data_IF_369871839309
#
_entry.id   IF_369871839309
#
_cell.length_a   1.000
_cell.length_b   1.000
_cell.length_c   1.000
_cell.angle_alpha   90.00
_cell.angle_beta   90.00
_cell.angle_gamma   90.00
#
_symmetry.space_group_name_H-M   'P 1'
#
loop_
_entity.id
_entity.type
_entity.pdbx_description
1 polymer ?
#
# COMPACT_ATOMS: atom_id res chain seq x y z
N UNK A 1 23.39 65.70 -43.38
CA UNK A 1 23.35 64.23 -43.40
C UNK A 1 22.99 63.59 -42.35
N UNK A 2 22.07 63.10 -41.54
CA UNK A 2 21.43 63.03 -40.24
C UNK A 2 21.39 61.07 -40.13
N UNK A 3 22.07 61.03 -39.16
CA UNK A 3 22.54 59.45 -39.48
C UNK A 3 21.59 59.15 -37.99
N UNK A 4 21.00 57.97 -38.40
CA UNK A 4 19.82 57.28 -38.01
C UNK A 4 20.19 56.16 -37.30
N UNK A 5 20.35 56.21 -35.66
CA UNK A 5 21.19 55.26 -35.13
C UNK A 5 19.78 54.26 -34.20
N UNK A 6 19.51 52.97 -35.38
CA UNK A 6 19.05 51.82 -34.72
C UNK A 6 19.47 51.23 -33.27
N UNK A 7 18.66 50.85 -32.28
CA UNK A 7 18.68 50.41 -31.28
C UNK A 7 18.60 48.81 -31.42
N UNK A 8 19.63 48.01 -31.43
CA UNK A 8 19.04 46.91 -31.51
C UNK A 8 18.86 46.04 -30.07
N UNK A 9 17.36 45.54 -30.18
CA UNK A 9 17.02 44.94 -28.53
C UNK A 9 17.87 43.47 -28.51
N UNK A 10 18.53 43.51 -28.10
CA UNK A 10 18.76 42.23 -27.58
C UNK A 10 18.07 41.69 -26.39
N UNK A 11 17.05 40.61 -27.03
CA UNK A 11 15.82 40.10 -26.55
C UNK A 11 16.91 39.03 -25.77
N UNK A 12 17.32 39.02 -24.54
CA UNK A 12 17.79 37.19 -23.50
C UNK A 12 16.78 36.76 -23.50
N UNK A 13 16.49 35.43 -24.37
CA UNK A 13 15.32 34.61 -24.28
C UNK A 13 16.03 33.99 -22.43
N UNK A 14 15.31 34.15 -21.31
CA UNK A 14 15.50 33.47 -20.16
C UNK A 14 15.27 32.14 -20.18
N UNK A 15 15.89 30.93 -20.65
CA UNK A 15 15.45 29.66 -20.09
C UNK A 15 15.52 29.08 -19.07
N UNK A 16 14.07 29.53 -18.17
CA UNK A 16 13.94 28.97 -17.09
C UNK A 16 13.92 27.53 -16.55
N UNK A 17 14.81 27.03 -16.13
CA UNK A 17 15.28 25.55 -16.06
C UNK A 17 13.91 25.19 -15.41
N UNK A 18 13.32 25.09 -15.63
CA UNK A 18 11.89 24.09 -14.73
C UNK A 18 12.52 22.80 -14.28
N UNK A 19 13.27 23.06 -12.90
CA UNK A 19 14.05 22.12 -12.10
C UNK A 19 12.64 21.34 -11.52
N UNK A 20 12.60 19.84 -12.36
CA UNK A 20 11.59 18.62 -11.88
C UNK A 20 12.28 18.22 -10.69
N UNK A 21 11.33 18.57 -9.51
CA UNK A 21 11.96 17.31 -8.41
C UNK A 21 11.57 16.05 -8.96
N UNK A 22 12.80 15.17 -8.43
CA UNK A 22 12.96 14.16 -8.95
C UNK A 22 11.84 13.30 -8.13
N UNK A 23 11.30 12.51 -9.15
CA UNK A 23 10.03 12.01 -8.66
C UNK A 23 10.42 10.85 -7.35
N UNK A 24 9.84 11.07 -6.10
CA UNK A 24 9.84 10.34 -5.17
C UNK A 24 9.47 8.70 -5.67
N UNK A 25 10.09 7.43 -5.27
CA UNK A 25 9.74 6.29 -4.94
C UNK A 25 8.76 6.33 -3.74
N UNK A 26 7.73 5.06 -3.75
CA UNK A 26 7.01 5.18 -2.99
C UNK A 26 6.57 3.59 -2.55
N UNK A 27 6.19 3.61 -1.63
CA UNK A 27 6.49 2.00 -0.75
C UNK A 27 4.78 2.53 0.19
N UNK A 28 3.55 1.72 -0.63
CA UNK A 28 2.53 2.09 0.07
C UNK A 28 2.19 0.56 1.18
N UNK A 29 2.80 0.23 1.95
CA UNK A 29 2.13 -0.26 3.08
C UNK A 29 1.22 -0.64 3.45
N UNK A 30 0.63 -1.16 3.25
CA UNK A 30 -1.02 -1.96 4.29
C UNK A 30 -0.74 -3.11 4.81
N UNK A 31 -1.38 -3.37 6.15
CA UNK A 31 -1.89 -4.54 6.79
C UNK A 31 -3.06 -4.88 6.80
N UNK A 32 -3.25 -5.63 7.35
CA UNK A 32 -4.39 -6.46 7.29
C UNK A 32 -5.25 -6.37 8.68
N UNK A 33 -6.72 -6.01 8.83
CA UNK A 33 -7.33 -6.03 10.09
C UNK A 33 -6.71 -5.39 11.74
N UNK A 34 -5.49 -4.32 11.04
CA UNK A 34 -4.79 -3.83 12.35
C UNK A 34 -5.40 -3.10 13.05
N UNK A 35 -5.63 -3.06 14.54
CA UNK A 35 -6.19 -1.72 15.25
C UNK A 35 -4.71 -1.11 15.32
N UNK A 36 -5.50 0.15 16.03
CA UNK A 36 -4.31 1.34 16.78
C UNK A 36 -3.13 0.57 17.77
N UNK A 37 -3.29 -0.42 18.03
CA UNK A 37 -1.87 -1.53 19.31
C UNK A 37 -0.94 -1.33 18.43
N UNK A 38 -0.07 -0.18 18.30
CA UNK A 38 1.26 0.25 17.73
C UNK A 38 1.61 0.90 19.24
N UNK A 39 2.70 1.12 19.18
CA UNK A 39 3.98 1.76 20.29
C UNK A 39 3.16 3.21 19.94
N UNK A 40 3.59 3.64 18.55
CA UNK A 40 2.97 5.54 18.03
C UNK A 40 1.55 5.54 18.60
N UNK A 41 1.03 5.15 19.27
CA UNK A 41 -0.63 5.44 19.43
C UNK A 41 -0.08 4.80 20.71
N UNK A 42 0.89 4.19 21.39
CA UNK A 42 1.11 4.89 22.36
C UNK A 42 0.33 3.32 23.19
N UNK A 43 0.41 2.13 22.64
CA UNK A 43 0.07 0.95 23.26
C UNK A 43 1.36 0.10 24.25
N UNK A 44 0.74 -0.18 25.40
CA UNK A 44 2.10 -0.36 25.99
C UNK A 44 2.68 -1.90 26.09
N UNK A 45 2.01 -2.82 25.26
CA UNK A 45 2.49 -4.20 24.78
C UNK A 45 3.27 -3.85 23.73
N UNK A 46 2.29 -3.56 22.50
CA UNK A 46 2.92 -3.71 21.07
C UNK A 46 4.44 -3.23 21.48
N UNK A 47 5.11 -4.33 20.88
CA UNK A 47 6.78 -3.79 20.46
C UNK A 47 7.12 -3.95 18.56
N UNK A 48 6.58 -2.36 18.32
CA UNK A 48 6.72 -2.03 16.88
C UNK A 48 7.70 -0.70 16.25
N UNK A 49 9.08 -0.83 16.92
CA UNK A 49 9.62 0.17 17.16
C UNK A 49 10.48 0.63 15.62
N UNK A 50 10.09 -0.56 14.25
CA UNK A 50 10.50 0.14 13.18
C UNK A 50 8.90 1.19 12.25
N UNK A 51 8.10 0.59 12.97
CA UNK A 51 6.65 1.45 12.24
C UNK A 51 6.61 2.83 13.33
N UNK A 52 7.17 2.26 15.06
CA UNK A 52 7.40 3.72 15.68
C UNK A 52 8.50 4.83 15.06
N UNK A 53 9.62 4.59 14.61
CA UNK A 53 10.56 5.53 14.01
C UNK A 53 9.56 6.07 12.54
N UNK A 54 9.08 5.13 11.69
CA UNK A 54 8.45 5.82 10.42
C UNK A 54 7.27 7.11 11.12
N UNK A 55 7.02 6.85 11.97
CA UNK A 55 5.99 7.81 12.30
C UNK A 55 6.53 8.83 13.25
N UNK A 56 7.98 8.77 13.85
CA UNK A 56 8.61 9.46 14.74
C UNK A 56 9.17 10.58 13.28
N UNK A 57 9.80 9.88 12.38
CA UNK A 57 10.53 10.63 11.42
C UNK A 57 8.94 11.18 10.42
N UNK A 58 8.22 11.09 10.20
CA UNK A 58 6.65 11.33 9.50
C UNK A 58 5.65 12.09 10.25
N UNK A 59 4.32 11.73 9.33
CA UNK A 59 3.26 12.17 9.82
C UNK A 59 2.30 11.18 10.46
N UNK A 60 2.13 11.30 11.65
CA UNK A 60 0.96 10.38 12.93
C UNK A 60 -0.29 10.98 12.33
N UNK A 61 -0.76 9.90 11.94
CA UNK A 61 -2.33 10.64 11.80
C UNK A 61 -3.07 10.20 13.16
N UNK A 62 -3.49 10.74 13.90
CA UNK A 62 -4.73 10.60 15.08
C UNK A 62 -5.96 9.68 15.09
N UNK A 63 -6.38 10.43 14.13
CA UNK A 63 -7.82 10.34 13.32
C UNK A 63 -8.02 10.15 12.00
N UNK A 64 -7.80 8.52 11.63
CA UNK A 64 -8.48 8.43 10.81
C UNK A 64 -9.38 7.02 10.06
N UNK A 65 -10.00 7.28 9.34
CA UNK A 65 -11.35 6.34 8.75
C UNK A 65 -11.56 5.65 8.18
N UNK A 66 -11.79 4.41 7.78
CA UNK A 66 -12.67 3.51 6.93
C UNK A 66 -13.31 3.41 6.68
N UNK A 67 -13.77 3.60 5.35
CA UNK A 67 -15.65 3.77 4.70
C UNK A 67 -16.03 2.23 5.10
N UNK A 68 -15.49 1.67 5.02
CA UNK A 68 -15.97 0.23 5.25
C UNK A 68 -15.10 -1.25 5.25
N UNK A 69 -15.20 -1.39 7.35
CA UNK A 69 -14.95 -2.04 7.91
C UNK A 69 -14.33 -3.45 7.39
N UNK A 70 -14.56 -4.06 5.82
CA UNK A 70 -14.22 -5.36 5.56
C UNK A 70 -12.94 -5.23 3.99
N UNK A 71 -11.84 -5.98 3.97
CA UNK A 71 -10.75 -6.34 3.67
C UNK A 71 -11.14 -5.99 1.84
N UNK A 72 -11.89 -6.81 1.60
CA UNK A 72 -11.78 -6.21 0.11
C UNK A 72 -12.13 -5.06 -0.27
N UNK A 73 -13.34 -4.88 0.27
CA UNK A 73 -14.41 -3.53 0.54
C UNK A 73 -13.32 -1.92 0.68
N UNK A 74 -12.81 -1.96 1.48
CA UNK A 74 -11.85 -1.30 2.04
C UNK A 74 -10.89 -1.00 1.06
N UNK A 75 -10.24 -2.22 0.33
CA UNK A 75 -9.19 -2.30 -0.18
C UNK A 75 -9.35 -1.15 -1.85
N UNK A 76 -10.67 -1.90 -1.91
CA UNK A 76 -11.14 -1.35 -3.53
C UNK A 76 -10.99 0.27 -2.99
N UNK A 77 -11.48 0.59 -1.77
CA UNK A 77 -11.66 2.13 -1.69
C UNK A 77 -10.42 2.96 -2.03
N UNK A 78 -9.13 2.09 -1.38
CA UNK A 78 -8.02 3.12 -1.22
C UNK A 78 -7.36 2.44 -2.78
N UNK A 79 -7.42 1.45 -3.62
CA UNK A 79 -6.88 1.86 -4.60
C UNK A 79 -7.81 2.43 -5.67
N UNK A 80 -9.52 2.79 -5.61
CA UNK A 80 -9.74 3.55 -6.28
C UNK A 80 -10.08 4.94 -5.98
N UNK A 81 -10.04 5.52 -4.39
CA UNK A 81 -10.09 7.28 -3.76
C UNK A 81 -11.65 6.79 -3.99
N UNK A 82 -12.59 5.77 -3.79
CA UNK A 82 -14.07 6.17 -4.40
C UNK A 82 -14.98 5.01 -3.03
N UNK A 83 -15.74 5.85 -2.79
CA UNK A 83 -16.50 5.01 -1.51
C UNK A 83 -17.63 3.89 -2.81
N UNK A 84 -17.72 2.55 -1.51
CA UNK A 84 -18.12 1.56 -2.06
C UNK A 84 -19.23 1.34 -3.18
N UNK A 85 -20.55 2.23 -2.92
CA UNK A 85 -21.02 2.66 -3.41
C UNK A 85 -21.21 3.26 -4.89
N UNK A 86 -19.88 3.99 -4.94
CA UNK A 86 -19.50 4.71 -6.09
C UNK A 86 -18.57 3.68 -6.89
N UNK A 87 -18.02 2.83 -5.99
CA UNK A 87 -16.95 1.73 -6.79
C UNK A 87 -17.68 0.39 -7.33
N UNK A 88 -18.69 0.19 -6.21
CA UNK A 88 -19.06 -1.19 -6.54
C UNK A 88 -18.67 -2.45 -5.88
N UNK A 89 -17.53 -2.35 -4.94
CA UNK A 89 -17.55 -3.25 -4.27
C UNK A 89 -18.03 -3.17 -2.92
N UNK A 90 -19.18 -3.69 -2.69
CA UNK A 90 -19.90 -3.29 -1.73
C UNK A 90 -19.67 -4.27 -0.12
N UNK A 91 -18.95 -5.50 -0.77
CA UNK A 91 -18.16 -6.63 0.33
C UNK A 91 -17.29 -7.80 -0.16
N UNK A 92 -17.14 -8.50 0.76
CA UNK A 92 -15.35 -9.72 -0.08
C UNK A 92 -15.75 -9.90 -0.92
N UNK A 93 -14.55 -10.38 -1.52
CA UNK A 93 -14.20 -11.64 -2.48
C UNK A 93 -14.35 -12.44 -2.46
N UNK A 94 -14.90 -13.41 -2.13
CA UNK A 94 -14.60 -15.06 -1.83
C UNK A 94 -15.46 -15.47 -2.54
N UNK A 95 -15.14 -17.05 -2.25
CA UNK A 95 -15.63 -18.23 -3.02
C UNK A 95 -17.20 -17.74 -3.17
N UNK A 96 -17.79 -17.60 -1.84
CA UNK A 96 -19.27 -17.28 -1.79
C UNK A 96 -19.84 -15.45 -2.20
N UNK A 97 -19.17 -14.86 -1.67
CA UNK A 97 -19.42 -13.51 -2.30
C UNK A 97 -18.29 -12.62 -2.92
N UNK A 98 -18.94 -13.01 -4.00
CA UNK A 98 -18.18 -12.12 -5.65
C UNK A 98 -18.50 -10.87 -5.79
N UNK A 99 -18.48 -10.11 -4.51
CA UNK A 99 -18.84 -8.80 -4.85
C UNK A 99 -17.35 -7.88 -5.65
N UNK A 100 -17.47 -7.04 -6.63
CA UNK A 100 -16.46 -6.67 -7.27
C UNK A 100 -16.62 -4.91 -7.80
N UNK A 101 -15.71 -4.77 -7.89
CA UNK A 101 -15.53 -2.91 -8.16
C UNK A 101 -16.36 -3.32 -9.41
N UNK A 102 -16.88 -1.74 -10.21
CA UNK A 102 -17.35 -1.91 -11.93
C UNK A 102 -16.36 -1.59 -12.54
N UNK A 103 -16.43 -1.93 -14.18
CA UNK A 103 -15.32 -1.61 -14.91
C UNK A 103 -14.77 0.03 -15.17
N UNK A 104 -15.68 0.83 -14.93
CA UNK A 104 -15.94 2.41 -15.45
C UNK A 104 -14.73 2.87 -13.86
N UNK A 105 -14.24 1.98 -13.09
CA UNK A 105 -13.62 2.73 -12.57
C UNK A 105 -11.96 2.83 -12.43
N UNK A 106 -11.86 1.73 -13.49
CA UNK A 106 -10.51 0.99 -14.57
C UNK A 106 -9.59 2.35 -14.38
N UNK A 107 -10.13 3.59 -15.12
CA UNK A 107 -9.60 4.61 -15.06
C UNK A 107 -8.85 5.73 -13.90
N UNK A 108 -9.75 5.34 -12.91
CA UNK A 108 -9.57 6.31 -11.53
C UNK A 108 -8.98 5.13 -10.57
N UNK A 109 -7.95 3.84 -11.15
CA UNK A 109 -8.01 3.33 -10.21
C UNK A 109 -6.34 3.71 -9.91
N UNK A 110 -5.95 3.63 -8.64
CA UNK A 110 -4.18 3.80 -8.34
C UNK A 110 -3.07 3.59 -8.99
N UNK A 111 -3.02 1.66 -8.80
CA UNK A 111 -2.06 2.02 -10.11
C UNK A 111 -1.92 2.30 -11.47
N UNK A 112 -3.40 2.17 -12.01
CA UNK A 112 -3.54 3.23 -13.34
C UNK A 112 -2.59 4.41 -13.32
N UNK A 113 -3.29 5.41 -12.43
CA UNK A 113 -2.73 6.54 -12.36
C UNK A 113 -1.34 7.06 -11.93
N UNK A 114 -0.78 5.86 -11.07
CA UNK A 114 0.46 5.66 -10.95
C UNK A 114 1.45 4.90 -12.25
N UNK A 115 1.06 4.26 -13.00
CA UNK A 115 1.53 4.23 -14.20
C UNK A 115 1.51 5.01 -14.87
N UNK A 116 0.48 5.65 -15.70
CA UNK A 116 0.07 6.76 -16.12
C UNK A 116 1.24 8.18 -15.78
N UNK A 117 1.13 8.84 -14.54
CA UNK A 117 2.17 9.17 -13.60
C UNK A 117 3.82 8.74 -13.86
N UNK A 118 3.91 7.73 -14.95
CA UNK A 118 5.30 7.15 -15.00
C UNK A 118 6.08 6.62 -14.34
N UNK A 119 5.38 6.15 -12.96
CA UNK A 119 6.00 5.44 -12.12
C UNK A 119 5.78 3.84 -12.17
N UNK A 120 7.15 2.90 -12.23
CA UNK A 120 6.73 1.48 -12.36
C UNK A 120 6.30 1.02 -11.45
N UNK A 121 4.82 0.09 -11.35
CA UNK A 121 4.09 -0.56 -10.68
C UNK A 121 4.16 -1.77 -10.12
N UNK A 122 3.61 -2.05 -8.80
CA UNK A 122 4.42 -3.40 -8.66
C UNK A 122 4.04 -3.44 -7.15
N UNK A 123 3.45 -5.00 -7.02
CA UNK A 123 2.35 -5.59 -5.77
C UNK A 123 3.34 -6.64 -5.42
N UNK A 124 2.94 -6.84 -4.25
CA UNK A 124 2.92 -7.91 -3.76
C UNK A 124 2.21 -8.37 -2.23
N UNK A 125 1.87 -9.61 -2.06
CA UNK A 125 1.22 -10.53 -0.61
C UNK A 125 -0.30 -10.11 -1.32
N UNK A 126 -0.95 -9.46 -0.44
CA UNK A 126 -2.83 -9.14 -0.43
C UNK A 126 -3.39 -8.81 -0.98
N UNK A 127 -4.23 -9.25 -1.79
CA UNK A 127 -4.66 -8.42 -3.10
C UNK A 127 -6.30 -8.12 -2.91
N UNK A 128 -6.77 -9.07 -2.97
CA UNK A 128 -8.19 -8.97 -2.20
C UNK A 128 -9.37 -8.12 -3.24
N UNK A 129 -8.78 -7.68 -4.10
CA UNK A 129 -9.96 -7.10 -4.69
C UNK A 129 -10.69 -7.14 -6.22
N UNK A 130 -11.48 -7.15 -7.03
CA UNK A 130 -11.66 -7.74 -8.04
C UNK A 130 -12.69 -6.89 -8.98
N UNK A 131 -12.78 -6.92 -10.13
CA UNK A 131 -11.64 -7.47 -10.68
C UNK A 131 -10.44 -7.17 -11.39
N UNK A 132 -9.55 -7.65 -11.62
CA UNK A 132 -7.81 -7.54 -11.76
C UNK A 132 -8.20 -6.28 -12.72
N UNK A 133 -8.41 -6.62 -13.56
CA UNK A 133 -8.38 -5.64 -15.01
C UNK A 133 -8.87 -4.36 -14.56
N UNK A 134 -9.45 -4.06 -13.23
CA UNK A 134 -9.81 -2.43 -12.61
C UNK A 134 -8.68 -2.52 -11.91
N UNK A 135 -7.91 -3.07 -11.30
CA UNK A 135 -6.67 -2.48 -10.48
C UNK A 135 -5.38 -3.05 -11.14
N UNK A 136 -4.62 -3.48 -12.19
CA UNK A 136 -3.63 -3.60 -12.93
C UNK A 136 -2.65 -3.14 -12.55
N UNK A 137 -1.81 -3.88 -11.91
CA UNK A 137 0.10 -3.67 -11.44
C UNK A 137 0.40 -4.38 -12.91
N UNK A 138 1.75 -3.35 -13.22
CA UNK A 138 2.56 -3.93 -14.46
C UNK A 138 3.46 -5.18 -13.97
N UNK A 139 3.88 -5.43 -12.68
CA UNK A 139 4.70 -6.19 -11.87
C UNK A 139 3.39 -7.33 -10.61
N UNK A 140 3.85 -8.67 -10.38
CA UNK A 140 3.10 -9.12 -9.53
C UNK A 140 4.30 -10.07 -9.14
N UNK A 141 4.58 -9.63 -8.08
CA UNK A 141 5.72 -10.15 -6.70
C UNK A 141 4.98 -11.46 -6.18
N UNK A 142 6.00 -12.46 -5.95
CA UNK A 142 5.74 -13.64 -5.72
C UNK A 142 5.79 -13.77 -4.66
N UNK A 143 5.07 -13.65 -3.06
CA UNK A 143 5.74 -13.90 -1.76
C UNK A 143 4.69 -14.83 -0.70
N UNK A 144 4.97 -15.12 -0.50
CA UNK A 144 4.40 -15.61 0.92
C UNK A 144 3.39 -13.99 2.48
N UNK A 145 2.18 -14.11 1.78
CA UNK A 145 1.64 -12.61 2.27
C UNK A 145 1.95 -12.50 4.18
N UNK A 146 1.71 -13.62 4.27
CA UNK A 146 2.16 -13.59 6.02
C UNK A 146 3.55 -13.61 6.71
N UNK A 147 4.67 -13.89 5.30
CA UNK A 147 5.96 -13.60 5.91
C UNK A 147 6.37 -12.21 5.16
N UNK A 148 6.72 -11.35 6.05
CA UNK A 148 7.27 -9.94 5.86
C UNK A 148 8.57 -9.51 5.38
N UNK A 149 9.12 -10.81 5.91
CA UNK A 149 10.79 -10.42 5.69
C UNK A 149 11.10 -11.77 4.46
N UNK A 150 10.25 -12.35 4.44
CA UNK A 150 10.47 -13.13 2.93
C UNK A 150 9.63 -12.53 1.55
N UNK A 151 8.23 -11.33 1.63
CA UNK A 151 8.16 -10.34 0.93
C UNK A 151 8.94 -8.99 0.60
N UNK A 152 9.88 -8.68 1.78
CA UNK A 152 10.94 -8.00 1.55
C UNK A 152 11.73 -8.41 0.56
N UNK A 153 12.33 -9.42 1.03
CA UNK A 153 13.73 -10.48 0.07
C UNK A 153 12.74 -10.00 -1.18
N UNK A 154 11.80 -10.53 -1.42
CA UNK A 154 11.14 -10.66 -3.14
C UNK A 154 11.28 -9.31 -3.90
N UNK A 155 11.03 -8.47 -2.98
CA UNK A 155 10.63 -7.10 -3.28
C UNK A 155 12.40 -6.45 -3.60
N UNK A 156 13.19 -7.04 -3.41
CA UNK A 156 14.37 -6.13 -3.47
C UNK A 156 14.74 -6.13 -5.17
N UNK A 157 14.72 -6.78 -5.81
CA UNK A 157 14.99 -6.76 -7.21
C UNK A 157 14.12 -5.40 -7.76
N UNK A 158 12.73 -5.67 -7.61
CA UNK A 158 12.12 -4.58 -8.08
C UNK A 158 12.63 -3.30 -7.54
N UNK A 159 12.47 -3.13 -6.28
CA UNK A 159 13.08 -1.81 -5.21
C UNK A 159 14.22 -1.29 -5.82
N UNK A 160 15.64 -1.99 -6.18
CA UNK A 160 16.52 -1.58 -6.47
C UNK A 160 16.90 -1.81 -8.24
N UNK A 161 15.85 -2.15 -8.43
CA UNK A 161 16.32 -1.94 -10.35
C UNK A 161 16.58 -0.65 -10.65
N UNK A 162 17.66 -0.66 -11.48
CA UNK A 162 18.43 0.42 -11.52
C UNK A 162 17.57 0.72 -13.09
N UNK A 163 16.94 2.06 -12.78
CA UNK A 163 15.52 2.30 -13.81
C UNK A 163 15.65 4.28 -13.79
N UNK A 164 15.11 4.79 -14.31
CA UNK A 164 15.17 6.21 -14.94
C UNK A 164 14.06 6.60 -14.25
N UNK A 165 13.07 5.71 -13.67
CA UNK A 165 11.50 5.84 -13.34
C UNK A 165 11.23 5.52 -12.08
N UNK A 166 10.31 6.06 -11.34
CA UNK A 166 10.53 6.21 -9.76
C UNK A 166 9.17 4.64 -10.18
N UNK A 167 9.11 4.29 -8.49
CA UNK A 167 8.33 2.87 -8.60
C UNK A 167 7.15 3.44 -7.72
N UNK A 168 6.42 2.49 -7.29
CA UNK A 168 5.14 2.71 -6.72
C UNK A 168 4.86 1.34 -6.30
N UNK A 169 5.32 0.69 -5.22
CA UNK A 169 4.83 -0.38 -5.03
C UNK A 169 4.15 -0.50 -3.51
N UNK A 170 2.96 -1.25 -3.92
CA UNK A 170 1.69 -1.73 -2.91
C UNK A 170 1.86 -3.38 -2.28
N UNK A 171 2.83 -3.19 -1.09
CA UNK A 171 3.18 -4.02 0.02
C UNK A 171 1.96 -4.21 0.76
N UNK A 172 1.44 -5.44 0.88
CA UNK A 172 0.15 -5.34 1.36
C UNK A 172 0.51 -7.11 2.11
N UNK A 173 0.65 -6.90 3.45
CA UNK A 173 0.53 -8.06 4.31
C UNK A 173 -0.49 -9.09 4.45
N UNK A 174 -0.74 -10.03 5.03
CA UNK A 174 -2.50 -10.63 5.67
C UNK A 174 -1.89 -9.93 7.16
N UNK A 175 -1.16 -10.54 7.80
CA UNK A 175 -1.20 -9.64 8.88
C UNK A 175 -1.50 -8.47 9.54
N UNK A 176 -1.96 -8.05 10.54
CA UNK A 176 -2.08 -9.32 11.82
C UNK A 176 -3.34 -9.90 11.62
N UNK A 177 -4.53 -10.22 10.60
CA UNK A 177 -5.86 -10.66 10.28
C UNK A 177 -5.47 -11.96 10.83
N UNK A 178 -6.46 -12.45 11.42
CA UNK A 178 -6.63 -13.78 11.93
C UNK A 178 -6.47 -14.71 11.24
N UNK A 179 -5.81 -15.80 10.66
CA UNK A 179 -5.67 -16.94 9.84
C UNK A 179 -7.21 -17.78 10.24
N UNK A 180 -8.44 -17.70 9.58
CA UNK A 180 -9.12 -18.34 9.21
C UNK A 180 -8.94 -19.81 9.01
N UNK A 181 -9.95 -20.88 9.61
CA UNK A 181 -9.30 -22.01 9.49
C UNK A 181 -9.83 -22.72 11.24
N UNK A 182 -10.02 -24.34 10.70
CA UNK A 182 -10.18 -25.29 11.74
C UNK A 182 -8.51 -25.22 12.23
N UNK A 183 -8.54 -25.87 13.76
CA UNK A 183 -6.92 -26.11 13.89
C UNK A 183 -5.81 -26.76 12.85
N UNK A 184 -6.46 -27.22 12.11
CA UNK A 184 -5.49 -27.98 10.97
C UNK A 184 -4.50 -26.98 10.41
N UNK A 185 -5.52 -25.42 10.07
CA UNK A 185 -4.70 -24.76 9.05
C UNK A 185 -3.56 -23.82 10.56
N UNK A 186 -3.09 -24.78 11.37
CA UNK A 186 -2.64 -23.62 11.95
C UNK A 186 -1.20 -24.45 11.81
N UNK A 187 -0.87 -24.74 11.04
CA UNK A 187 0.42 -25.42 10.38
C UNK A 187 1.36 -24.26 10.10
N UNK A 188 0.15 -23.27 9.03
CA UNK A 188 0.75 -22.39 8.00
C UNK A 188 0.47 -21.31 8.85
N UNK A 189 0.51 -21.28 10.26
CA UNK A 189 0.51 -20.04 10.68
C UNK A 189 1.88 -19.37 11.36
N UNK A 190 1.88 -18.02 11.70
CA UNK A 190 2.98 -17.47 11.96
C UNK A 190 4.00 -18.73 12.94
N UNK A 191 5.23 -18.23 12.39
CA UNK A 191 6.49 -18.63 13.20
C UNK A 191 6.50 -17.42 13.93
N UNK A 192 6.29 -17.54 15.86
CA UNK A 192 6.09 -16.02 16.45
C UNK A 192 7.54 -15.68 16.37
N UNK A 193 8.92 -16.50 15.68
CA UNK A 193 10.27 -15.90 15.68
C UNK A 193 10.38 -14.93 14.40
N UNK A 194 9.70 -15.46 13.70
CA UNK A 194 9.32 -14.89 12.57
C UNK A 194 8.79 -13.33 12.55
N UNK A 195 7.86 -13.21 13.30
CA UNK A 195 6.95 -11.95 13.56
C UNK A 195 7.21 -11.48 14.60
N UNK A 196 8.06 -11.73 15.75
CA UNK A 196 8.44 -10.61 16.95
C UNK A 196 7.82 -11.20 18.20
N UNK A 197 7.10 -10.67 18.46
CA UNK A 197 6.24 -10.72 19.89
C UNK A 197 4.90 -10.81 19.13
N UNK A 198 4.71 -11.62 18.37
CA UNK A 198 2.93 -11.99 17.77
C UNK A 198 2.63 -12.87 18.49
N UNK A 199 2.08 -13.24 19.56
CA UNK A 199 1.38 -14.26 20.19
C UNK A 199 0.91 -15.74 19.51
N UNK A 200 1.72 -16.86 19.51
CA UNK A 200 0.88 -17.74 19.18
C UNK A 200 0.04 -18.75 19.72
N UNK A 201 -1.20 -18.19 18.38
CA UNK A 201 -2.49 -18.63 19.27
C UNK A 201 -2.76 -19.79 18.83
N UNK A 202 -3.31 -20.85 20.00
CA UNK A 202 -3.62 -22.16 20.38
C UNK A 202 -5.11 -22.11 19.64
N UNK A 203 -5.79 -21.00 20.63
CA UNK A 203 -7.44 -21.08 20.54
C UNK A 203 -7.55 -19.72 21.33
N UNK A 204 -8.82 -19.09 21.23
CA UNK A 204 -9.32 -18.19 21.78
C UNK A 204 -10.17 -18.76 23.46
N UNK A 205 -9.15 -19.27 23.76
CA UNK A 205 -9.17 -20.04 25.30
C UNK A 205 -8.85 -19.31 26.20
N UNK A 206 -9.77 -18.60 26.98
CA UNK A 206 -9.76 -18.09 28.57
C UNK A 206 -8.17 -16.79 28.47
N UNK A 207 -8.04 -16.28 28.52
CA UNK A 207 -7.85 -14.52 28.68
C UNK A 207 -6.48 -14.32 27.74
N UNK A 208 -6.54 -14.95 26.49
CA UNK A 208 -5.63 -14.56 25.64
C UNK A 208 -5.94 -13.19 24.95
N UNK A 209 -5.57 -12.16 25.62
CA UNK A 209 -6.12 -10.88 25.07
C UNK A 209 -5.46 -10.42 23.64
N UNK A 210 -6.43 -10.48 22.94
CA UNK A 210 -6.71 -10.59 21.69
C UNK A 210 -5.52 -9.36 20.60
N UNK A 211 -4.53 -9.40 20.60
CA UNK A 211 -3.26 -7.99 20.25
C UNK A 211 -3.66 -7.97 18.85
N UNK A 212 -3.92 -7.06 18.34
CA UNK A 212 -3.81 -7.13 16.56
C UNK A 212 -3.35 -6.12 16.09
#
# INVERSE_FOLDING_TARGET
MKKSIVPCFLISLACSAVSFAAEKNIIFFITDDQSPTLGCYGDPIAKTPAIDAVAEDGTLFQNAFATTASCSASRSVVLSGLHNHANGQYGHQHSFHKFSSYENVRSLSLPRAMAKAGYRTGHIGKYHVAPERVFPFETYLKGNQRNTVHMAEQSREFITENSDKPFFLYFATSDPHRGGGKDNSSKQRLKPDLFGNKPNRKSHDEGDEIFY
#
